data_IF_782887534433
#
_entry.id   IF_782887534433
#
_cell.length_a   1.000
_cell.length_b   1.000
_cell.length_c   1.000
_cell.angle_alpha   90.00
_cell.angle_beta   90.00
_cell.angle_gamma   90.00
#
_symmetry.space_group_name_H-M   'P 1'
#
loop_
_entity.id
_entity.type
_entity.pdbx_description
1 polymer ?
#
# COMPACT_ATOMS: atom_id res chain seq x y z
N UNK A 1 29.60 -4.75 16.06
CA UNK A 1 28.26 -3.81 16.21
C UNK A 1 27.39 -3.96 14.69
N UNK A 2 27.09 -5.05 13.98
CA UNK A 2 26.65 -4.86 12.69
C UNK A 2 25.06 -4.28 12.64
N UNK A 3 24.89 -3.24 11.88
CA UNK A 3 23.89 -2.48 11.59
C UNK A 3 22.59 -3.32 11.45
N UNK A 4 21.55 -4.10 11.48
CA UNK A 4 20.84 -4.89 11.35
C UNK A 4 19.40 -4.54 10.54
N UNK A 5 19.84 -3.03 10.81
CA UNK A 5 18.36 -2.04 10.56
C UNK A 5 18.77 -1.82 8.72
N UNK A 6 19.88 -1.56 8.50
CA UNK A 6 19.50 -1.48 6.67
C UNK A 6 19.09 -2.83 5.78
N UNK A 7 19.47 -4.25 6.86
CA UNK A 7 19.15 -5.35 5.91
C UNK A 7 17.58 -5.70 5.84
N UNK A 8 17.23 -5.04 6.62
CA UNK A 8 15.40 -5.05 6.83
C UNK A 8 15.25 -4.02 6.45
N UNK A 9 15.32 -3.23 5.49
CA UNK A 9 14.71 -1.77 4.96
C UNK A 9 13.57 -1.55 5.31
N UNK A 10 13.06 -0.19 5.74
CA UNK A 10 11.81 -0.02 6.04
C UNK A 10 10.54 -0.70 5.56
N UNK A 11 10.32 -1.84 5.89
CA UNK A 11 9.21 -2.66 5.33
C UNK A 11 7.86 -3.15 6.16
N UNK A 12 7.32 -2.75 6.72
CA UNK A 12 6.35 -3.07 7.49
C UNK A 12 4.67 -2.04 7.51
N UNK A 13 4.04 -3.09 8.40
CA UNK A 13 3.08 -2.43 8.92
C UNK A 13 3.11 -1.14 10.05
N UNK A 14 2.66 0.07 9.18
CA UNK A 14 2.26 1.00 10.35
C UNK A 14 0.96 1.35 10.67
N UNK A 15 0.67 0.64 11.61
CA UNK A 15 -0.87 0.71 12.20
C UNK A 15 -0.99 2.48 13.14
N UNK A 16 -1.53 3.16 13.13
CA UNK A 16 -2.41 3.68 14.09
C UNK A 16 -3.67 3.28 14.34
N UNK A 17 -4.26 4.03 15.43
CA UNK A 17 -6.02 4.07 15.65
C UNK A 17 -7.00 4.37 14.55
N UNK A 18 -6.30 4.70 13.32
CA UNK A 18 -6.83 5.47 12.16
C UNK A 18 -6.56 5.65 10.74
N UNK A 19 -5.45 5.19 10.75
CA UNK A 19 -4.60 4.85 9.71
C UNK A 19 -3.83 3.36 9.93
N UNK A 20 -3.66 2.35 8.61
CA UNK A 20 -2.77 1.17 8.00
C UNK A 20 -2.11 1.41 7.43
N UNK A 21 -0.78 1.08 7.18
CA UNK A 21 -0.16 1.95 6.26
C UNK A 21 1.41 0.49 5.83
N UNK A 22 1.13 -0.23 4.60
CA UNK A 22 2.11 -0.48 4.57
C UNK A 22 3.08 -0.29 3.36
N UNK A 23 4.36 -0.21 3.82
CA UNK A 23 5.68 0.21 3.52
C UNK A 23 6.74 -0.56 2.99
N UNK A 24 6.32 -0.83 1.61
CA UNK A 24 7.39 -2.06 0.60
C UNK A 24 8.64 -1.21 0.50
N UNK A 25 8.78 0.07 0.48
CA UNK A 25 9.98 0.40 0.54
C UNK A 25 10.05 2.10 0.29
N UNK A 26 11.00 2.67 1.02
CA UNK A 26 11.02 4.42 0.33
C UNK A 26 10.10 5.14 0.96
N UNK A 27 10.30 6.76 0.23
CA UNK A 27 9.60 7.79 0.94
C UNK A 27 8.29 7.86 0.41
N UNK A 28 7.84 7.36 -0.72
CA UNK A 28 6.60 7.86 -1.29
C UNK A 28 5.54 6.75 -1.26
N UNK A 29 3.86 7.18 -1.51
CA UNK A 29 3.15 6.32 -1.21
C UNK A 29 1.83 6.56 -1.50
N UNK A 30 0.88 5.80 -1.83
CA UNK A 30 -0.41 6.39 -2.14
C UNK A 30 -1.29 5.93 -0.90
N UNK A 31 -2.31 7.15 -0.61
CA UNK A 31 -3.04 7.36 0.11
C UNK A 31 -4.60 6.52 -0.54
N UNK A 32 -5.14 4.79 0.04
CA UNK A 32 -6.04 5.09 -0.05
C UNK A 32 -7.59 5.11 0.69
N UNK A 33 -8.52 5.69 -0.05
CA UNK A 33 -9.22 5.61 0.82
C UNK A 33 -10.90 5.01 0.22
N UNK A 34 -11.40 4.35 0.89
CA UNK A 34 -12.26 3.30 1.36
C UNK A 34 -13.40 4.09 1.81
N UNK A 35 -14.72 3.41 1.52
CA UNK A 35 -16.32 4.11 2.14
C UNK A 35 -15.95 4.19 3.16
N UNK A 36 -15.30 3.28 4.26
CA UNK A 36 -14.79 2.61 5.31
C UNK A 36 -13.98 2.47 6.13
N UNK A 37 -12.78 2.84 5.17
CA UNK A 37 -11.06 2.63 5.75
C UNK A 37 -10.46 3.56 4.90
N UNK A 38 -9.62 3.78 5.84
CA UNK A 38 -8.36 4.58 5.47
C UNK A 38 -7.02 4.18 5.59
N UNK A 39 -6.28 3.93 4.42
CA UNK A 39 -5.05 3.19 4.91
C UNK A 39 -3.86 4.01 3.28
N UNK A 40 -2.42 3.07 3.61
CA UNK A 40 -1.11 4.44 3.06
C UNK A 40 -0.48 2.44 2.16
N UNK A 41 -0.82 2.90 0.93
CA UNK A 41 0.67 1.55 0.06
C UNK A 41 1.50 2.79 0.30
N UNK A 42 2.88 2.60 1.27
CA UNK A 42 4.37 2.82 0.26
C UNK A 42 4.70 1.95 -0.26
N UNK A 43 5.07 2.62 -1.24
CA UNK A 43 5.63 2.30 -2.90
C UNK A 43 6.46 3.30 -3.17
N UNK A 44 7.90 2.80 -3.94
CA UNK A 44 8.29 3.77 -4.96
C UNK A 44 8.17 3.84 -6.35
N UNK A 45 7.58 3.50 -6.46
CA UNK A 45 6.54 3.56 -7.80
C UNK A 45 4.87 3.66 -7.43
N UNK A 46 4.59 5.11 -7.01
CA UNK A 46 2.95 5.52 -7.10
C UNK A 46 2.29 5.10 -8.09
N UNK A 47 2.66 5.40 -9.70
CA UNK A 47 2.21 4.63 -10.61
C UNK A 47 1.46 4.08 -10.71
N UNK A 48 2.61 3.07 -11.17
CA UNK A 48 2.68 1.19 -11.12
C UNK A 48 1.33 0.69 -10.36
N UNK A 49 1.22 1.46 -8.86
CA UNK A 49 0.68 0.89 -7.87
C UNK A 49 -0.60 1.46 -8.09
N UNK A 50 -1.00 2.60 -8.76
CA UNK A 50 -2.09 2.77 -9.00
C UNK A 50 -2.66 2.51 -10.64
N UNK A 51 -2.24 1.71 -11.26
CA UNK A 51 -2.40 1.34 -12.46
C UNK A 51 -3.01 0.13 -11.63
N UNK A 52 -2.35 -0.82 -10.42
CA UNK A 52 -2.67 -1.87 -10.01
C UNK A 52 -3.82 -2.43 -9.72
N UNK A 53 -4.00 -1.04 -8.78
CA UNK A 53 -5.39 -0.65 -8.33
C UNK A 53 -6.33 -0.41 -9.03
N UNK A 54 -6.37 0.38 -10.39
CA UNK A 54 -7.28 0.32 -11.41
C UNK A 54 -7.81 -0.76 -11.50
N UNK A 55 -7.24 -1.98 -12.77
CA UNK A 55 -7.25 -3.42 -12.81
C UNK A 55 -7.84 -4.64 -11.82
N UNK A 56 -7.18 -3.72 -10.56
CA UNK A 56 -8.07 -4.84 -9.69
C UNK A 56 -9.56 -4.45 -9.37
N UNK A 57 -9.82 -3.03 -9.31
CA UNK A 57 -11.15 -2.72 -9.46
C UNK A 57 -12.19 -3.14 -10.63
N UNK A 58 -11.53 -3.33 -11.66
CA UNK A 58 -12.29 -3.78 -12.74
C UNK A 58 -11.91 -5.29 -12.90
N UNK A 59 -11.37 -5.80 -12.66
CA UNK A 59 -11.63 -7.75 -12.40
C UNK A 59 -12.93 -8.03 -10.98
N UNK A 60 -12.86 -7.10 -10.13
CA UNK A 60 -13.75 -7.24 -9.16
C UNK A 60 -15.03 -6.75 -9.50
N UNK A 61 -14.99 -5.78 -10.47
CA UNK A 61 -16.18 -5.67 -10.85
C UNK A 61 -17.33 -6.66 -12.01
N UNK A 62 -16.04 -7.02 -12.95
CA UNK A 62 -16.33 -8.36 -13.55
C UNK A 62 -16.73 -9.65 -12.92
N UNK A 63 -16.29 -9.89 -11.48
CA UNK A 63 -16.34 -10.89 -10.84
C UNK A 63 -18.13 -10.98 -9.94
N UNK A 64 -18.28 -9.90 -9.86
CA UNK A 64 -19.81 -9.20 -8.93
C UNK A 64 -20.98 -9.50 -9.71
N UNK A 65 -20.17 -8.93 -11.72
CA UNK A 65 -21.22 -8.54 -12.24
C UNK A 65 -21.70 -10.56 -13.05
N UNK A 66 -21.08 -11.57 -12.09
CA UNK A 66 -21.50 -13.01 -12.46
C UNK A 66 -22.63 -13.64 -11.11
#
# INVERSE_FOLDING_TARGET
MGNYVFKFGVWGIRYNFTMWGYNVAGNQGLKVTLKDKKFLIGTQKPEETRSAIKQFEELKSAYNAR
#
